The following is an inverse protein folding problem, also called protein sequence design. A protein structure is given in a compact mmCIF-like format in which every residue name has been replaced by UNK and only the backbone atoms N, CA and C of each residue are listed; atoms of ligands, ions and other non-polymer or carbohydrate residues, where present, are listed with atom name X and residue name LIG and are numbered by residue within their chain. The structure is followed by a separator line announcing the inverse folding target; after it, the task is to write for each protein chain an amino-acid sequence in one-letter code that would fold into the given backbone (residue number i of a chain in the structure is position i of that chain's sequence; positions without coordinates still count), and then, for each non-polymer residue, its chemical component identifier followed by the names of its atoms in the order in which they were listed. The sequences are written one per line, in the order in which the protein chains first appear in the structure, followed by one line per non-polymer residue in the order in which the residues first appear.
data_IF_121448697830
#
_entry.id   IF_121448697830
#
_cell.length_a   1.000
_cell.length_b   1.000
_cell.length_c   1.000
_cell.angle_alpha   90.00
_cell.angle_beta   90.00
_cell.angle_gamma   90.00
#
_symmetry.space_group_name_H-M   'P 1'
#
loop_
_entity.id
_entity.type
_entity.pdbx_description
1 polymer ?
#
# COMPACT_ATOMS: atom_id res chain seq x y z
N UNK A 1 -12.51 25.27 14.11
CA UNK A 1 -13.15 25.60 12.61
C UNK A 1 -12.43 24.93 11.44
N UNK A 2 -10.75 25.15 11.58
CA UNK A 2 -9.77 24.85 10.55
C UNK A 2 -9.84 23.48 11.12
N UNK A 3 -9.45 23.32 12.25
CA UNK A 3 -9.31 21.42 12.46
C UNK A 3 -10.63 20.65 12.66
N UNK A 4 -11.92 21.38 12.61
CA UNK A 4 -13.19 20.63 12.31
C UNK A 4 -13.41 20.68 10.66
N UNK A 5 -12.97 21.37 10.09
CA UNK A 5 -12.81 21.50 8.71
C UNK A 5 -12.10 20.44 7.87
N UNK A 6 -11.04 19.71 9.10
CA UNK A 6 -10.03 19.09 8.52
C UNK A 6 -10.47 17.58 8.57
N UNK A 7 -11.28 17.04 9.84
CA UNK A 7 -12.14 16.25 9.86
C UNK A 7 -13.27 16.12 9.82
N UNK A 8 -13.88 17.19 8.97
CA UNK A 8 -15.37 17.11 8.85
C UNK A 8 -15.45 17.29 7.01
N UNK A 9 -14.41 17.58 6.42
CA UNK A 9 -14.40 18.13 4.92
C UNK A 9 -15.54 17.41 3.70
N UNK A 10 -15.84 16.01 4.95
CA UNK A 10 -16.57 15.24 3.48
C UNK A 10 -18.17 15.29 4.14
N UNK A 11 -18.46 15.65 5.48
CA UNK A 11 -19.64 15.62 5.73
C UNK A 11 -20.27 17.32 6.26
N UNK A 12 -19.24 18.43 6.27
CA UNK A 12 -19.42 19.57 5.97
C UNK A 12 -19.34 20.30 4.76
N UNK A 13 -20.58 20.54 4.35
CA UNK A 13 -21.08 21.27 2.81
C UNK A 13 -20.21 22.45 2.41
N UNK A 14 -20.18 23.51 3.95
CA UNK A 14 -19.26 24.50 4.20
C UNK A 14 -17.52 24.15 4.00
N UNK A 15 -17.19 23.20 4.22
CA UNK A 15 -15.80 23.07 4.45
C UNK A 15 -15.40 22.19 3.07
N UNK A 16 -16.32 21.41 2.27
CA UNK A 16 -16.25 20.78 1.06
C UNK A 16 -16.18 21.67 0.01
N UNK A 17 -17.03 23.22 -0.38
CA UNK A 17 -17.33 24.07 -1.03
C UNK A 17 -16.06 24.97 -0.92
N UNK A 18 -15.78 25.27 0.19
CA UNK A 18 -14.54 26.05 0.36
C UNK A 18 -13.24 25.45 -0.14
N UNK A 19 -13.01 23.83 0.19
CA UNK A 19 -12.06 23.39 -0.40
C UNK A 19 -11.66 23.55 -2.15
N UNK A 20 -13.34 23.03 -2.32
CA UNK A 20 -13.56 23.15 -3.86
C UNK A 20 -13.05 24.76 -4.62
N UNK A 21 -13.10 25.55 -4.04
CA UNK A 21 -12.71 26.55 -4.51
C UNK A 21 -11.42 27.10 -4.66
N UNK A 22 -10.65 26.56 -3.56
CA UNK A 22 -9.11 26.35 -3.76
C UNK A 22 -8.61 25.62 -4.49
N UNK A 23 -9.17 24.27 -4.85
CA UNK A 23 -8.75 23.30 -6.03
C UNK A 23 -8.79 24.04 -7.04
N UNK A 24 -10.15 24.12 -7.23
CA UNK A 24 -10.60 25.09 -8.50
C UNK A 24 -9.89 25.96 -8.71
N UNK A 25 -9.09 26.97 -8.21
CA UNK A 25 -8.39 27.99 -8.10
C UNK A 25 -6.90 27.65 -8.73
N UNK A 26 -6.25 26.09 -7.84
CA UNK A 26 -5.20 25.53 -7.81
C UNK A 26 -5.02 24.70 -9.33
N UNK A 27 -5.83 23.78 -9.84
CA UNK A 27 -6.12 23.44 -11.26
C UNK A 27 -6.28 24.76 -12.55
N UNK A 28 -6.99 25.57 -12.45
CA UNK A 28 -7.42 26.42 -13.29
C UNK A 28 -6.83 27.58 -13.42
N UNK A 29 -5.90 28.16 -12.41
CA UNK A 29 -5.16 29.21 -12.78
C UNK A 29 -4.15 29.07 -12.70
N UNK A 30 -2.76 29.82 -13.30
CA UNK A 30 -1.43 29.73 -13.05
C UNK A 30 -0.78 29.81 -11.84
N UNK A 31 0.37 28.75 -11.83
CA UNK A 31 0.84 28.57 -10.40
C UNK A 31 1.38 30.03 -9.58
N UNK A 32 1.19 29.83 -8.74
CA UNK A 32 1.63 31.12 -7.99
C UNK A 32 0.71 32.09 -7.94
N UNK A 33 -0.21 31.83 -8.11
CA UNK A 33 -1.59 32.69 -8.35
C UNK A 33 -2.35 32.62 -6.49
N UNK A 34 -2.21 31.27 -6.41
CA UNK A 34 -2.38 31.14 -4.55
C UNK A 34 -1.55 31.43 -3.84
N UNK A 35 -1.94 31.66 -2.96
CA UNK A 35 -1.11 32.06 -1.70
C UNK A 35 -0.61 30.73 -1.08
N UNK A 36 1.24 30.85 -0.61
CA UNK A 36 1.85 29.80 -0.38
C UNK A 36 1.41 28.73 0.46
N UNK A 37 0.44 29.36 1.96
CA UNK A 37 -0.12 28.91 2.76
C UNK A 37 -1.56 28.65 2.50
N UNK A 38 -2.21 28.71 1.63
CA UNK A 38 -3.35 28.01 1.11
C UNK A 38 -3.11 27.13 0.38
N UNK A 39 -2.42 26.90 -0.62
CA UNK A 39 -1.46 25.83 -1.00
C UNK A 39 -1.32 24.75 -0.42
N UNK A 40 -0.27 25.51 0.49
CA UNK A 40 0.04 23.97 1.59
C UNK A 40 -0.60 23.40 2.46
N UNK A 41 -2.15 24.40 2.45
CA UNK A 41 -2.98 23.51 3.45
C UNK A 41 -4.04 23.02 2.46
N UNK A 42 -4.17 23.32 1.47
CA UNK A 42 -4.84 22.49 0.74
C UNK A 42 -4.66 21.16 0.60
N UNK A 43 -2.78 20.73 0.68
CA UNK A 43 -2.43 19.62 0.38
C UNK A 43 -2.94 18.78 1.96
N UNK A 44 -2.83 19.40 2.99
CA UNK A 44 -3.11 18.74 4.22
C UNK A 44 -4.72 18.43 4.22
N UNK A 45 -5.68 19.43 3.54
CA UNK A 45 -6.68 18.82 2.93
C UNK A 45 -7.55 17.69 2.34
N UNK A 46 -6.33 17.49 1.50
CA UNK A 46 -6.33 16.57 0.32
C UNK A 46 -6.56 14.52 0.85
N UNK A 47 -5.72 14.91 1.82
CA UNK A 47 -6.02 13.49 2.39
C UNK A 47 -7.53 13.48 3.05
N UNK A 48 -8.08 14.75 3.32
CA UNK A 48 -9.79 14.21 3.94
C UNK A 48 -10.65 14.87 2.63
N UNK A 49 -10.51 15.43 2.38
CA UNK A 49 -11.79 16.08 1.50
C UNK A 49 -11.70 15.28 0.06
N UNK A 50 -13.19 15.07 -1.03
CA UNK A 50 -12.67 14.53 -1.84
C UNK A 50 -11.88 15.57 -2.72
N UNK A 51 -11.43 15.06 -4.04
CA UNK A 51 -11.09 15.74 -5.08
C UNK A 51 -11.95 15.38 -5.97
N UNK A 52 -12.64 16.94 -6.74
CA UNK A 52 -12.48 17.26 -8.03
C UNK A 52 -11.73 17.12 -9.25
N UNK A 53 -10.90 16.45 -9.72
CA UNK A 53 -10.55 16.55 -10.42
C UNK A 53 -10.62 17.40 -12.05
N UNK A 54 -10.56 18.40 -11.63
CA UNK A 54 -10.35 19.73 -12.62
C UNK A 54 -8.95 19.18 -13.46
N UNK A 55 -9.04 19.28 -14.25
CA UNK A 55 -7.68 18.87 -15.36
C UNK A 55 -7.10 20.70 -15.54
N UNK A 56 -6.20 21.70 -15.68
CA UNK A 56 -5.12 22.28 -15.91
C UNK A 56 -5.96 22.52 -17.26
N UNK A 57 -6.07 23.66 -18.36
CA UNK A 57 -6.62 23.80 -19.54
C UNK A 57 -4.89 23.72 -20.03
N UNK A 58 -5.45 22.25 -21.16
CA UNK A 58 -3.79 21.43 -21.86
C UNK A 58 -3.30 22.98 -22.42
N UNK A 59 -1.99 22.90 -22.43
CA UNK A 59 -1.28 23.88 -23.49
C UNK A 59 -1.55 23.58 -25.36
N UNK A 60 -2.27 23.83 -25.65
CA UNK A 60 -2.50 23.59 -26.79
C UNK A 60 -1.27 23.91 -28.06
N UNK A 61 0.05 24.36 -27.52
CA UNK A 61 1.68 24.08 -28.15
C UNK A 61 1.98 22.64 -27.77
N UNK A 62 1.54 22.36 -26.65
CA UNK A 62 1.93 20.60 -26.62
C UNK A 62 1.34 19.74 -27.19
N UNK A 63 1.98 18.45 -27.68
CA UNK A 63 1.20 17.19 -27.96
C UNK A 63 0.09 16.74 -26.66
N UNK A 64 -0.66 15.65 -27.15
CA UNK A 64 -1.24 14.82 -26.18
C UNK A 64 -0.60 14.31 -25.23
N UNK A 65 -1.41 14.33 -24.26
CA UNK A 65 -0.30 13.61 -22.57
C UNK A 65 0.21 11.95 -23.09
N UNK A 66 1.14 11.62 -22.81
CA UNK A 66 1.24 10.32 -23.26
C UNK A 66 0.17 9.36 -22.76
N UNK A 67 -0.21 8.36 -22.99
CA UNK A 67 -0.91 7.52 -22.43
C UNK A 67 0.16 6.64 -21.28
N UNK A 68 -0.49 6.72 -19.76
CA UNK A 68 0.64 6.21 -19.09
C UNK A 68 -0.19 5.23 -18.21
N UNK A 69 0.81 4.01 -18.63
CA UNK A 69 0.58 2.00 -17.48
C UNK A 69 -0.04 2.76 -16.43
N UNK A 70 -0.50 3.05 -15.44
CA UNK A 70 -0.71 3.10 -14.00
C UNK A 70 -0.48 2.49 -13.22
N UNK A 71 0.51 2.92 -11.82
CA UNK A 71 1.65 1.75 -11.15
C UNK A 71 2.83 1.13 -11.84
N UNK A 72 2.93 1.31 -12.99
CA UNK A 72 4.05 1.21 -13.62
C UNK A 72 5.58 1.62 -13.46
N UNK A 73 6.45 1.23 -13.60
CA UNK A 73 7.86 1.43 -13.05
C UNK A 73 8.81 2.48 -13.60
N UNK A 74 8.04 2.49 -14.76
CA UNK A 74 8.28 4.03 -15.93
C UNK A 74 7.71 5.24 -14.88
N UNK A 75 6.49 5.21 -14.59
CA UNK A 75 6.35 6.88 -13.60
C UNK A 75 7.70 6.64 -13.01
N UNK A 76 7.95 6.25 -11.90
CA UNK A 76 8.86 6.23 -10.83
C UNK A 76 10.72 6.15 -11.32
N UNK A 77 10.56 5.74 -12.61
CA UNK A 77 11.93 6.39 -13.10
C UNK A 77 11.79 7.60 -13.74
N UNK A 78 11.20 8.27 -14.15
CA UNK A 78 10.60 9.25 -14.78
C UNK A 78 10.55 10.32 -13.68
N UNK A 79 10.27 9.98 -12.59
CA UNK A 79 10.04 10.81 -11.19
C UNK A 79 11.84 11.04 -10.76
N UNK A 80 12.45 9.69 -10.76
CA UNK A 80 13.73 9.17 -10.34
C UNK A 80 14.53 10.64 -11.34
N UNK A 81 14.51 10.31 -12.67
CA UNK A 81 15.23 11.35 -13.40
C UNK A 81 15.06 12.53 -13.39
N UNK A 82 13.81 13.11 -13.52
CA UNK A 82 13.46 14.70 -12.99
C UNK A 82 14.25 14.93 -11.92
N UNK A 83 14.21 14.10 -10.64
CA UNK A 83 15.09 14.59 -9.67
C UNK A 83 16.40 14.45 -9.73
N UNK A 84 16.97 13.98 -10.55
CA UNK A 84 18.28 13.78 -10.61
C UNK A 84 19.16 14.43 -11.59
N UNK A 85 18.23 14.96 -12.53
CA UNK A 85 19.03 15.33 -13.56
C UNK A 85 18.24 16.74 -14.29
N UNK A 86 17.22 16.78 -13.96
CA UNK A 86 16.07 18.23 -14.28
C UNK A 86 15.69 19.47 -13.22
N UNK A 87 16.54 19.34 -11.86
CA UNK A 87 16.66 19.67 -10.63
C UNK A 87 17.66 21.63 -11.02
N UNK A 88 18.65 20.86 -11.79
CA UNK A 88 19.85 22.49 -11.50
C UNK A 88 20.09 23.15 -12.64
N UNK A 89 18.52 23.44 -13.24
CA UNK A 89 18.30 24.95 -14.74
C UNK A 89 17.60 25.58 -13.72
N UNK A 90 19.10 27.08 -14.10
CA UNK A 90 18.91 28.11 -13.23
C UNK A 90 17.09 28.56 -13.64
N UNK A 91 16.32 28.54 -12.10
CA UNK A 91 14.73 29.37 -12.03
C UNK A 91 14.66 30.17 -12.87
N UNK A 92 13.73 29.29 -14.34
CA UNK A 92 12.47 29.69 -15.09
C UNK A 92 12.78 28.68 -16.33
N UNK A 93 13.40 27.97 -16.14
CA UNK A 93 13.42 26.87 -17.45
C UNK A 93 13.29 25.85 -17.07
N UNK A 94 11.94 25.40 -17.06
CA UNK A 94 12.08 24.35 -17.23
C UNK A 94 12.25 23.51 -18.34
N UNK A 95 12.82 21.76 -17.97
CA UNK A 95 13.09 20.56 -19.34
C UNK A 95 13.81 21.52 -20.13
N UNK A 96 15.51 21.42 -20.12
CA UNK A 96 16.01 21.82 -20.63
C UNK A 96 16.63 20.77 -21.88
N UNK A 97 15.99 19.38 -21.42
CA UNK A 97 16.06 18.13 -22.31
C UNK A 97 15.07 17.68 -22.75
N UNK A 98 14.87 17.27 -24.19
CA UNK A 98 13.75 16.69 -24.53
C UNK A 98 13.42 15.27 -23.35
N UNK A 99 14.49 14.83 -22.94
CA UNK A 99 14.28 13.84 -21.91
C UNK A 99 13.56 13.76 -20.44
N UNK A 100 14.07 15.41 -20.20
CA UNK A 100 13.06 15.83 -19.01
C UNK A 100 11.59 16.32 -19.30
N UNK A 101 11.63 16.39 -20.24
CA UNK A 101 10.08 16.51 -21.08
C UNK A 101 9.25 15.53 -20.99
N UNK A 102 10.02 14.54 -21.81
CA UNK A 102 9.34 13.06 -21.75
C UNK A 102 8.93 12.57 -20.22
N UNK A 103 9.97 12.98 -19.03
CA UNK A 103 10.10 12.45 -17.80
C UNK A 103 8.66 13.02 -16.95
N UNK A 104 9.17 14.31 -17.24
CA UNK A 104 7.97 15.53 -16.83
C UNK A 104 6.25 14.80 -17.56
N UNK A 105 6.06 14.97 -18.90
CA UNK A 105 4.67 14.10 -19.46
C UNK A 105 4.38 13.31 -18.73
N UNK A 106 4.96 12.16 -18.28
CA UNK A 106 4.75 10.35 -18.01
C UNK A 106 4.33 10.78 -16.97
N UNK A 107 5.01 11.57 -15.85
CA UNK A 107 4.40 12.07 -14.27
C UNK A 107 3.56 13.05 -14.65
N UNK A 108 3.43 14.09 -15.40
CA UNK A 108 1.56 14.87 -15.58
C UNK A 108 1.17 14.11 -15.88
N UNK A 109 0.82 13.21 -16.56
CA UNK A 109 -0.32 12.62 -17.41
C UNK A 109 -0.33 11.49 -15.64
N UNK A 110 0.64 10.31 -15.50
CA UNK A 110 -0.06 9.82 -14.42
C UNK A 110 -0.77 10.60 -13.62
N UNK A 111 -0.45 11.55 -13.05
CA UNK A 111 -1.27 12.24 -11.90
C UNK A 111 -2.26 12.63 -12.17
N UNK A 112 -2.60 12.56 -13.15
CA UNK A 112 -3.86 13.45 -13.59
C UNK A 112 -5.02 11.94 -14.27
N UNK A 113 -4.38 11.12 -14.70
CA UNK A 113 -5.06 9.55 -15.39
C UNK A 113 -5.30 8.56 -14.64
N UNK A 114 -4.05 8.47 -13.80
CA UNK A 114 -4.09 7.33 -12.45
C UNK A 114 -5.09 7.47 -11.41
N UNK A 115 -5.19 6.83 -10.80
CA UNK A 115 -5.87 6.93 -9.33
C UNK A 115 -4.85 7.28 -8.05
N UNK A 116 -5.40 8.34 -7.35
CA UNK A 116 -4.27 8.86 -6.56
C UNK A 116 -3.54 7.30 -5.66
N UNK A 117 -3.57 6.29 -5.62
CA UNK A 117 -3.01 5.24 -4.94
C UNK A 117 -1.88 4.50 -6.31
N UNK A 118 -2.45 4.57 -7.58
CA UNK A 118 -1.73 3.99 -8.43
C UNK A 118 -0.44 4.78 -8.83
N UNK A 119 -0.32 6.22 -8.11
CA UNK A 119 0.90 7.07 -8.32
C UNK A 119 1.50 6.84 -7.04
N UNK A 120 2.76 6.74 -6.93
CA UNK A 120 3.23 6.61 -5.68
C UNK A 120 3.91 8.02 -5.13
N UNK A 121 3.35 7.76 -3.90
CA UNK A 121 3.19 8.77 -2.38
C UNK A 121 4.30 9.92 -2.64
N UNK A 122 5.73 10.02 -2.82
CA UNK A 122 6.58 10.57 -3.19
C UNK A 122 6.73 11.67 -4.25
N UNK A 123 6.39 10.73 -5.45
CA UNK A 123 5.72 11.85 -6.71
C UNK A 123 4.69 12.36 -6.39
N UNK A 124 3.39 12.32 -6.16
CA UNK A 124 2.47 13.01 -5.64
C UNK A 124 3.12 13.77 -4.75
N UNK A 125 3.67 14.15 -3.70
CA UNK A 125 3.72 15.07 -2.61
C UNK A 125 5.29 15.80 -3.48
N UNK A 126 5.84 15.16 -4.23
CA UNK A 126 7.32 15.85 -5.00
C UNK A 126 6.32 17.06 -5.98
N UNK A 127 5.68 16.10 -7.05
CA UNK A 127 4.82 17.07 -8.26
C UNK A 127 4.71 18.45 -7.79
N UNK A 128 3.50 18.50 -7.22
CA UNK A 128 3.37 20.24 -7.10
C UNK A 128 4.66 20.83 -6.05
N UNK A 129 5.43 19.98 -5.27
CA UNK A 129 6.75 20.93 -4.75
C UNK A 129 7.53 21.09 -6.44
N UNK A 130 7.68 20.16 -7.39
CA UNK A 130 8.51 20.36 -8.53
C UNK A 130 8.08 21.19 -9.47
N UNK A 131 6.41 21.16 -9.80
CA UNK A 131 5.58 21.93 -10.71
C UNK A 131 6.01 23.26 -10.03
N UNK A 132 5.49 23.51 -8.97
CA UNK A 132 5.65 25.42 -8.43
C UNK A 132 7.11 25.72 -8.59
N UNK A 133 8.33 25.10 -8.28
CA UNK A 133 9.64 25.44 -8.72
C UNK A 133 10.64 24.97 -9.60
N UNK A 134 9.79 24.43 -10.64
CA UNK A 134 10.63 24.19 -12.07
C UNK A 134 9.45 24.18 -13.32
N UNK A 135 8.39 23.78 -13.12
CA UNK A 135 6.97 23.95 -13.93
C UNK A 135 6.17 24.87 -13.86
N UNK A 136 6.43 26.57 -13.91
CA UNK A 136 5.19 27.26 -14.65
C UNK A 136 4.33 26.56 -15.53
N UNK A 137 2.95 27.20 -15.41
CA UNK A 137 1.60 26.05 -15.61
C UNK A 137 1.93 25.84 -17.33
N UNK A 138 2.61 26.45 -18.02
CA UNK A 138 2.60 26.17 -19.46
C UNK A 138 3.29 24.44 -20.23
N UNK A 139 3.50 23.77 -18.97
CA UNK A 139 4.13 22.32 -19.18
C UNK A 139 2.99 21.47 -19.20
N UNK A 140 1.52 21.82 -19.30
CA UNK A 140 0.57 21.22 -19.10
C UNK A 140 0.01 20.28 -20.53
N UNK A 141 0.21 19.15 -20.89
CA UNK A 141 -0.16 18.81 -22.19
C UNK A 141 -1.70 18.40 -22.13
N UNK A 142 -2.37 18.03 -23.22
CA UNK A 142 -3.56 17.98 -23.40
C UNK A 142 -4.41 16.16 -23.03
N UNK A 143 -4.76 16.23 -21.82
CA UNK A 143 -5.61 15.33 -21.47
C UNK A 143 -6.51 14.76 -22.16
N UNK A 144 -7.06 13.43 -22.53
CA UNK A 144 -8.34 13.05 -23.45
C UNK A 144 -9.63 13.67 -22.57
N UNK A 145 -10.51 13.97 -23.59
CA UNK A 145 -11.31 14.48 -23.33
C UNK A 145 -12.69 14.00 -22.00
N UNK A 146 -12.35 12.85 -22.63
CA UNK A 146 -13.35 11.68 -21.32
C UNK A 146 -12.73 11.68 -20.13
N UNK A 147 -11.40 11.97 -19.72
CA UNK A 147 -11.00 12.29 -18.52
C UNK A 147 -11.29 14.08 -18.12
N UNK A 148 -11.53 15.05 -19.08
CA UNK A 148 -11.92 16.50 -18.22
C UNK A 148 -13.48 16.50 -17.73
N UNK A 149 -14.31 15.43 -18.02
CA UNK A 149 -15.60 15.37 -18.11
C UNK A 149 -16.13 15.01 -16.45
N UNK A 150 -15.20 15.34 -15.29
CA UNK A 150 -15.71 15.24 -14.32
C UNK A 150 -16.80 16.09 -13.59
N UNK A 151 -17.70 15.18 -14.00
CA UNK A 151 -19.39 16.38 -13.04
C UNK A 151 -18.89 16.05 -11.38
N UNK A 152 -18.80 17.48 -11.69
CA UNK A 152 -19.02 18.03 -10.26
C UNK A 152 -19.61 18.49 -9.38
N UNK A 153 -21.38 18.30 -10.45
CA UNK A 153 -22.26 19.19 -10.14
C UNK A 153 -23.21 18.25 -10.04
N UNK A 154 -23.30 16.50 -10.14
CA UNK A 154 -24.67 16.52 -9.79
C UNK A 154 -24.80 15.03 -8.30
N UNK A 155 -24.20 15.22 -7.53
CA UNK A 155 -24.00 14.23 -6.11
C UNK A 155 -24.24 14.71 -5.04
N UNK A 156 -24.81 16.01 -5.06
CA UNK A 156 -25.13 16.38 -3.60
C UNK A 156 -26.46 15.71 -2.66
N UNK A 157 -26.65 14.67 -3.72
CA UNK A 157 -27.61 14.12 -2.93
C UNK A 157 -27.91 12.40 -2.62
N UNK A 158 -27.06 12.05 -3.59
CA UNK A 158 -26.49 10.46 -3.43
C UNK A 158 -26.08 10.46 -2.51
N UNK A 159 -26.57 9.62 -1.36
CA UNK A 159 -25.67 9.23 -0.08
C UNK A 159 -24.41 8.35 -0.58
N UNK A 160 -23.29 9.00 -1.47
CA UNK A 160 -22.01 8.18 -1.43
C UNK A 160 -22.02 7.76 -0.16
N UNK A 161 -21.61 6.82 0.43
CA UNK A 161 -21.64 6.12 0.51
C UNK A 161 -19.92 5.85 -0.09
N UNK A 162 -18.72 6.26 1.36
CA UNK A 162 -18.04 7.11 1.17
C UNK A 162 -16.85 6.67 -0.08
N UNK A 163 -16.07 7.05 -1.20
CA UNK A 163 -15.27 6.84 -2.14
C UNK A 163 -14.05 6.36 -1.84
N UNK A 164 -13.39 6.95 -0.67
CA UNK A 164 -12.90 6.14 0.73
C UNK A 164 -12.70 4.93 1.60
N UNK A 165 -13.90 5.16 2.30
CA UNK A 165 -14.62 3.65 2.88
C UNK A 165 -14.49 2.96 2.19
N UNK A 166 -14.61 3.05 0.96
CA UNK A 166 -14.89 1.76 0.00
C UNK A 166 -13.52 1.68 -0.51
N UNK A 167 -12.54 2.07 -0.89
CA UNK A 167 -11.60 1.38 -0.91
C UNK A 167 -11.40 0.51 0.38
N UNK A 168 -11.92 -0.73 -0.09
CA UNK A 168 -12.36 -2.00 0.60
C UNK A 168 -10.52 -2.05 -0.60
N UNK A 169 -9.90 -2.82 0.22
CA UNK A 169 -8.98 -3.40 0.25
C UNK A 169 -8.75 -4.26 -0.59
N UNK A 170 -8.31 -4.44 -2.05
CA UNK A 170 -8.49 -5.62 -3.19
C UNK A 170 -9.03 -6.46 -2.43
N UNK A 171 -9.07 -7.78 -2.95
CA UNK A 171 -9.26 -9.19 -2.13
C UNK A 171 -8.07 -9.85 -2.45
N UNK A 172 -7.44 -10.36 -1.25
CA UNK A 172 -6.51 -10.95 -1.50
C UNK A 172 -6.12 -12.02 -2.75
N UNK A 173 -7.18 -13.03 -2.62
CA UNK A 173 -7.82 -13.69 -3.70
C UNK A 173 -8.03 -13.59 -5.08
N UNK A 174 -8.18 -11.76 -5.44
CA UNK A 174 -7.87 -11.74 -6.71
C UNK A 174 -6.43 -11.04 -7.21
N UNK A 175 -5.73 -11.06 -6.04
CA UNK A 175 -4.44 -10.65 -6.60
C UNK A 175 -3.20 -11.69 -6.79
N UNK A 176 -3.08 -12.60 -5.78
CA UNK A 176 -2.27 -13.63 -5.54
C UNK A 176 -3.33 -15.23 -5.65
N UNK A 177 -4.47 -15.17 -6.20
CA UNK A 177 -4.69 -16.29 -7.06
C UNK A 177 -4.97 -17.00 -5.27
N UNK A 178 -5.79 -18.31 -5.55
CA UNK A 178 -6.27 -18.93 -4.80
C UNK A 178 -5.36 -19.86 -3.56
N UNK A 179 -5.92 -19.59 -2.49
CA UNK A 179 -5.16 -20.01 -1.30
C UNK A 179 -4.73 -21.58 -0.84
N UNK A 180 -3.73 -21.64 -0.27
CA UNK A 180 -3.40 -23.27 -0.28
C UNK A 180 -2.57 -23.31 0.61
N UNK A 181 -3.59 -23.78 1.69
CA UNK A 181 -3.26 -23.91 3.68
C UNK A 181 -2.24 -25.55 3.87
N UNK A 182 -2.40 -26.26 2.73
CA UNK A 182 -1.66 -27.17 2.62
C UNK A 182 0.15 -27.51 2.49
N UNK A 183 0.86 -25.92 2.60
CA UNK A 183 2.06 -25.70 2.32
C UNK A 183 2.68 -24.03 2.93
N UNK A 184 3.35 -24.36 3.58
CA UNK A 184 3.27 -22.68 4.45
C UNK A 184 4.41 -22.44 3.37
N UNK A 185 5.05 -23.01 2.05
CA UNK A 185 6.07 -22.66 1.44
C UNK A 185 6.15 -21.35 0.34
N UNK A 186 4.85 -21.09 -0.19
CA UNK A 186 4.74 -19.84 -0.94
C UNK A 186 4.97 -18.48 0.09
N UNK A 187 4.43 -18.46 2.06
CA UNK A 187 4.69 -17.44 2.29
C UNK A 187 5.71 -17.35 3.05
N UNK A 188 6.36 -18.25 3.11
CA UNK A 188 8.28 -18.09 3.60
C UNK A 188 8.87 -17.42 2.54
N UNK A 189 8.66 -17.86 1.03
CA UNK A 189 9.32 -17.37 0.12
C UNK A 189 9.04 -15.98 -0.66
N UNK A 190 7.78 -15.53 -0.02
CA UNK A 190 7.08 -14.41 0.31
C UNK A 190 7.94 -13.14 1.22
N UNK A 191 7.80 -14.42 2.61
CA UNK A 191 8.56 -13.02 3.34
C UNK A 191 10.19 -13.40 3.10
N UNK A 192 11.14 -13.79 3.07
CA UNK A 192 12.22 -14.12 2.46
C UNK A 192 12.32 -12.72 1.39
N UNK A 193 11.60 -12.55 0.12
CA UNK A 193 11.92 -11.68 -0.86
C UNK A 193 11.34 -10.38 -0.31
N UNK A 194 10.34 -9.93 1.06
CA UNK A 194 10.84 -9.38 1.54
C UNK A 194 11.31 -8.46 2.13
N UNK A 195 12.38 -9.40 3.16
CA UNK A 195 13.46 -9.20 3.83
C UNK A 195 14.39 -8.62 3.14
N UNK A 196 14.77 -9.52 1.86
CA UNK A 196 15.95 -9.67 0.99
C UNK A 196 15.69 -8.18 0.64
N UNK A 197 15.03 -7.84 0.09
CA UNK A 197 14.68 -6.78 -0.96
C UNK A 197 14.24 -5.08 0.04
N UNK A 198 14.50 -5.09 1.59
CA UNK A 198 14.58 -4.08 2.02
C UNK A 198 13.04 -3.75 2.36
N UNK A 199 11.62 -4.41 2.04
CA UNK A 199 10.52 -3.83 1.94
C UNK A 199 9.85 -3.29 2.91
N UNK A 200 10.14 -3.54 4.33
CA UNK A 200 9.78 -2.82 5.31
C UNK A 200 10.37 -1.29 5.11
N UNK A 201 10.67 -1.02 4.30
CA UNK A 201 10.77 0.94 3.97
C UNK A 201 9.78 1.18 2.51
N UNK A 202 10.07 0.22 1.66
CA UNK A 202 9.67 0.19 0.09
C UNK A 202 8.30 -0.32 -0.17
N UNK A 203 7.78 -0.81 1.28
CA UNK A 203 6.26 -1.52 0.18
C UNK A 203 5.53 -1.06 0.02
N UNK A 204 5.27 0.25 0.54
CA UNK A 204 4.36 1.34 0.11
C UNK A 204 4.00 1.78 -1.85
N UNK A 205 5.50 1.35 -1.62
CA UNK A 205 6.49 2.11 -3.09
C UNK A 205 6.73 0.96 -4.39
N UNK A 206 7.21 -0.18 -3.77
CA UNK A 206 7.68 -1.39 -5.07
C UNK A 206 6.23 -2.65 -4.91
N UNK A 207 5.68 -2.64 -5.78
CA UNK A 207 5.27 -3.46 -6.45
C UNK A 207 4.85 -4.52 -6.09
N UNK A 208 6.64 -5.28 -6.55
CA UNK A 208 7.68 -6.33 -6.25
C UNK A 208 6.92 -6.48 -4.30
N UNK A 209 7.19 -5.85 -3.82
CA UNK A 209 6.87 -6.08 -2.19
C UNK A 209 5.50 -5.71 -1.54
N UNK A 210 4.55 -5.66 -2.46
CA UNK A 210 3.40 -5.26 -2.98
C UNK A 210 2.68 -6.55 -2.64
N UNK A 211 3.39 -7.40 -3.25
CA UNK A 211 2.61 -8.70 -3.89
C UNK A 211 3.10 -9.76 -3.48
N UNK A 212 4.55 -9.90 -2.70
CA UNK A 212 5.04 -10.25 -1.61
C UNK A 212 4.19 -10.36 -0.43
N UNK A 213 3.78 -9.56 -0.05
CA UNK A 213 2.94 -8.98 1.08
C UNK A 213 1.77 -9.33 1.30
N UNK A 214 1.26 -9.15 0.05
CA UNK A 214 -0.20 -10.11 -0.47
C UNK A 214 -0.15 -11.56 -0.49
N UNK A 215 0.49 -12.23 -0.91
CA UNK A 215 1.04 -13.40 -0.54
C UNK A 215 1.26 -14.09 0.89
N UNK A 216 2.38 -13.47 1.85
CA UNK A 216 2.24 -13.63 2.42
C UNK A 216 0.75 -13.22 3.84
N UNK A 217 0.24 -12.36 3.65
CA UNK A 217 -0.92 -12.39 4.19
C UNK A 217 -2.44 -12.80 3.96
N UNK A 218 -2.41 -13.08 2.56
CA UNK A 218 -3.92 -14.29 2.36
C UNK A 218 -2.98 -15.30 2.93
N UNK A 219 -2.17 -15.62 3.45
CA UNK A 219 -1.62 -17.18 4.21
C UNK A 219 -1.62 -17.02 5.30
N UNK A 220 -1.28 -16.02 6.18
CA UNK A 220 -1.57 -15.88 7.52
C UNK A 220 -2.93 -15.33 7.85
N UNK A 221 -3.72 -14.71 7.19
CA UNK A 221 -4.68 -14.18 7.75
C UNK A 221 -6.52 -15.27 7.31
N UNK A 222 -5.76 -15.70 6.14
CA UNK A 222 -6.78 -17.07 5.71
C UNK A 222 -6.49 -18.44 6.24
N UNK A 223 -5.57 -18.51 6.32
CA UNK A 223 -4.99 -20.21 6.69
C UNK A 223 -5.57 -20.07 8.05
N UNK A 224 -6.34 -22.02 8.21
CA UNK A 224 -5.79 -22.02 9.88
C UNK A 224 -4.84 -21.85 10.78
N UNK A 225 -4.87 -21.23 11.68
CA UNK A 225 -3.21 -21.41 12.15
C UNK A 225 -2.76 -22.59 12.28
N UNK A 226 -2.98 -23.69 12.73
CA UNK A 226 -2.34 -24.75 12.58
C UNK A 226 -1.52 -24.97 11.85
N UNK A 227 -2.00 -24.50 10.47
CA UNK A 227 -0.92 -24.20 8.72
C UNK A 227 -0.20 -22.91 9.00
N UNK A 228 0.09 -22.13 10.00
CA UNK A 228 0.72 -20.67 9.88
C UNK A 228 1.74 -20.70 11.18
N UNK A 229 3.11 -21.63 10.46
CA UNK A 229 4.36 -21.04 12.34
C UNK A 229 4.13 -19.36 12.78
N UNK A 230 4.88 -20.03 13.84
CA UNK A 230 4.80 -18.78 14.71
C UNK A 230 5.42 -17.91 14.33
N UNK A 231 6.52 -17.95 13.36
CA UNK A 231 7.59 -17.54 12.60
C UNK A 231 7.38 -15.97 11.88
N UNK A 232 6.22 -16.87 10.90
CA UNK A 232 5.48 -16.55 9.88
C UNK A 232 4.34 -15.27 10.03
N UNK A 233 3.63 -15.64 11.56
CA UNK A 233 2.72 -15.00 11.54
C UNK A 233 3.75 -13.89 12.15
N UNK A 234 4.37 -13.69 13.24
CA UNK A 234 5.60 -12.67 13.98
C UNK A 234 5.69 -11.51 12.70
N UNK A 235 6.60 -12.01 11.56
CA UNK A 235 7.37 -11.18 10.98
C UNK A 235 6.35 -11.19 9.65
N UNK A 236 5.11 -11.40 9.43
CA UNK A 236 4.20 -10.51 8.54
C UNK A 236 4.37 -9.01 8.83
N UNK A 237 4.08 -8.80 10.80
CA UNK A 237 3.53 -7.80 10.98
C UNK A 237 4.96 -6.55 11.42
N UNK A 238 5.67 -6.61 10.69
CA UNK A 238 6.85 -6.06 10.32
C UNK A 238 6.67 -5.17 9.42
N UNK A 239 6.01 -5.60 8.36
CA UNK A 239 5.51 -4.58 7.03
C UNK A 239 3.76 -4.21 7.34
N UNK A 240 3.38 -4.19 8.25
CA UNK A 240 1.39 -3.63 8.51
C UNK A 240 1.81 -1.96 8.73
N UNK A 241 2.44 -1.57 8.68
CA UNK A 241 2.61 0.11 9.22
C UNK A 241 3.03 0.62 7.76
N UNK A 242 3.98 -0.56 6.83
CA UNK A 242 4.21 0.37 5.09
C UNK A 242 3.85 -0.25 4.31
N UNK A 243 3.03 -1.85 4.36
CA UNK A 243 2.66 -1.96 3.16
C UNK A 243 1.20 -1.80 3.11
N UNK A 244 0.19 -1.43 1.61
CA UNK A 244 -0.89 -1.98 1.88
C UNK A 244 -1.47 -3.34 1.97
N UNK A 245 -2.34 -3.55 2.91
CA UNK A 245 -3.47 -4.59 3.29
C UNK A 245 -4.17 -5.12 1.86
N UNK A 246 -4.81 -6.49 2.08
CA UNK A 246 -5.58 -6.96 0.74
C UNK A 246 -6.88 -7.58 1.69
N UNK A 247 -7.79 -7.69 1.64
CA UNK A 247 -9.03 -8.00 2.30
C UNK A 247 -8.98 -9.87 2.06
N UNK A 248 -9.13 -10.64 2.94
CA UNK A 248 -9.14 -11.73 2.75
C UNK A 248 -10.24 -12.26 4.13
N UNK A 249 -11.49 -13.30 3.64
CA UNK A 249 -12.01 -14.22 4.02
C UNK A 249 -11.35 -14.76 5.36
N UNK A 250 -11.41 -14.96 6.55
CA UNK A 250 -11.24 -15.70 7.41
C UNK A 250 -12.06 -17.01 7.26
N UNK A 251 -12.10 -17.91 6.82
CA UNK A 251 -12.78 -19.75 6.55
C UNK A 251 -12.99 -19.56 8.31
N UNK A 252 -14.43 -20.04 8.44
CA UNK A 252 -15.42 -20.31 9.37
C UNK A 252 -14.44 -21.24 10.31
N UNK A 253 -14.50 -21.59 11.47
CA UNK A 253 -14.19 -22.79 12.11
C UNK A 253 -15.08 -22.96 12.81
N UNK A 254 -15.79 -24.31 12.57
CA UNK A 254 -16.55 -25.27 13.68
C UNK A 254 -16.33 -24.58 14.84
N UNK A 255 -15.25 -25.15 15.31
CA UNK A 255 -14.94 -25.21 16.76
C UNK A 255 -14.77 -23.77 17.45
N UNK A 256 -15.03 -23.16 16.59
CA UNK A 256 -15.18 -21.34 17.46
C UNK A 256 -16.18 -21.21 17.46
N UNK A 257 -16.98 -20.13 18.64
CA UNK A 257 -18.01 -19.21 18.37
C UNK A 257 -18.07 -18.26 18.17
N UNK A 258 -19.13 -17.89 17.56
CA UNK A 258 -19.39 -16.71 16.59
C UNK A 258 -18.73 -15.43 17.94
N UNK A 259 -18.55 -13.97 17.45
CA UNK A 259 -17.71 -13.17 17.89
C UNK A 259 -18.95 -12.04 18.32
N UNK A 260 -18.98 -11.27 19.47
CA UNK A 260 -19.83 -10.31 19.65
C UNK A 260 -20.07 -9.62 18.53
N UNK A 261 -20.96 -9.38 18.34
CA UNK A 261 -21.42 -7.60 17.43
C UNK A 261 -20.91 -6.33 18.06
N UNK A 262 -20.72 -5.90 17.04
CA UNK A 262 -19.49 -4.39 17.33
C UNK A 262 -20.27 -3.34 16.84
N UNK A 263 -20.35 -2.51 17.01
CA UNK A 263 -21.31 -1.03 16.81
C UNK A 263 -19.22 -0.84 16.50
N UNK A 264 -19.18 -0.10 15.18
CA UNK A 264 -18.05 0.29 15.31
C UNK A 264 -17.71 2.03 15.01
N UNK A 265 -18.77 2.35 15.68
CA UNK A 265 -19.38 4.39 15.93
C UNK A 265 -18.81 3.97 17.57
N UNK A 266 -19.09 3.54 18.08
CA UNK A 266 -18.79 3.29 19.90
C UNK A 266 -16.77 3.30 20.12
N UNK A 267 -16.58 4.18 20.12
CA UNK A 267 -14.90 4.10 20.29
C UNK A 267 -15.13 4.46 21.56
N UNK A 268 -15.92 5.08 22.34
CA UNK A 268 -15.58 4.44 24.42
C UNK A 268 -15.82 3.33 24.47
N UNK A 269 -16.51 2.51 23.72
CA UNK A 269 -16.64 0.96 23.90
C UNK A 269 -15.54 -0.05 23.68
N UNK A 270 -15.00 0.36 22.27
CA UNK A 270 -13.08 0.12 21.87
C UNK A 270 -12.39 0.49 22.69
N UNK A 271 -12.50 1.35 23.24
CA UNK A 271 -11.03 2.00 23.72
C UNK A 271 -11.15 1.75 25.32
N UNK A 272 -12.20 1.35 25.58
CA UNK A 272 -12.49 0.26 26.90
C UNK A 272 -12.00 -0.62 26.93
N UNK A 273 -12.71 -1.67 25.89
CA UNK A 273 -12.20 -2.81 25.47
C UNK A 273 -10.28 -2.70 25.56
N UNK A 274 -9.60 -1.84 24.41
CA UNK A 274 -8.64 -2.00 24.74
C UNK A 274 -7.68 -1.81 26.14
N UNK A 275 -8.18 -0.73 27.12
CA UNK A 275 -7.64 -0.55 28.07
C UNK A 275 -8.00 -1.63 29.15
N UNK A 276 -9.29 -2.38 29.44
CA UNK A 276 -8.99 -3.55 29.80
C UNK A 276 -8.49 -4.47 30.02
N UNK A 277 -8.30 -4.80 28.03
CA UNK A 277 -7.36 -6.06 27.71
C UNK A 277 -6.23 -6.01 28.31
N UNK A 278 -5.63 -4.89 27.90
CA UNK A 278 -3.78 -4.21 28.37
C UNK A 278 -3.73 -4.53 29.59
N UNK A 279 -4.66 -4.81 30.97
CA UNK A 279 -4.88 -4.84 32.21
C UNK A 279 -4.73 -6.51 33.03
N UNK A 280 -4.72 -7.31 31.99
CA UNK A 280 -4.95 -8.70 30.79
C UNK A 280 -3.27 -9.35 31.65
N UNK A 281 -2.40 -8.74 31.31
CA UNK A 281 -0.66 -9.08 30.99
C UNK A 281 -0.85 -10.04 31.79
N UNK A 282 -0.45 -11.49 31.41
CA UNK A 282 -0.33 -12.82 32.15
C UNK A 282 -1.55 -13.56 32.74
N UNK A 283 -2.58 -12.57 32.48
CA UNK A 283 -3.62 -13.99 32.46
C UNK A 283 -4.46 -14.40 31.07
N UNK A 284 -3.91 -15.33 30.29
CA UNK A 284 -4.21 -16.01 29.10
C UNK A 284 -5.69 -15.35 29.25
N UNK A 285 -6.59 -15.38 28.24
CA UNK A 285 -7.94 -14.94 27.98
C UNK A 285 -8.63 -16.36 28.02
N UNK A 286 -8.33 -17.38 28.13
CA UNK A 286 -8.50 -18.66 28.51
C UNK A 286 -8.68 -18.84 30.08
N UNK A 287 -8.37 -17.60 31.34
CA UNK A 287 -8.45 -18.17 32.70
C UNK A 287 -9.64 -16.76 32.77
N UNK A 288 -9.30 -15.68 32.18
CA UNK A 288 -10.09 -14.20 32.76
C UNK A 288 -11.35 -13.95 31.32
N UNK A 289 -12.61 -14.76 32.08
CA UNK A 289 -13.55 -13.84 30.47
C UNK A 289 -13.96 -12.63 30.47
N UNK A 290 -13.37 -11.63 31.27
CA UNK A 290 -13.62 -10.36 30.71
C UNK A 290 -12.47 -10.13 29.64
N UNK A 291 -11.05 -10.35 29.94
CA UNK A 291 -10.12 -10.35 28.57
C UNK A 291 -10.36 -11.20 27.81
N UNK A 292 -11.11 -12.54 27.55
CA UNK A 292 -11.65 -13.10 26.44
C UNK A 292 -12.77 -12.22 25.84
N UNK A 293 -13.65 -11.93 26.29
CA UNK A 293 -14.75 -11.09 25.92
C UNK A 293 -13.89 -9.23 25.05
N UNK A 294 -13.40 -8.88 25.94
CA UNK A 294 -12.83 -7.71 25.10
C UNK A 294 -11.52 -8.10 24.32
N UNK A 295 -11.19 -8.90 23.94
CA UNK A 295 -10.32 -10.07 23.00
C UNK A 295 -11.30 -9.96 21.70
N UNK A 296 -12.28 -10.44 22.07
CA UNK A 296 -13.41 -10.88 21.14
C UNK A 296 -14.06 -9.81 20.28
N UNK A 297 -14.21 -8.77 21.28
CA UNK A 297 -14.69 -7.54 20.93
C UNK A 297 -14.19 -6.88 19.56
N UNK A 298 -12.31 -6.77 20.44
CA UNK A 298 -11.58 -6.21 19.00
C UNK A 298 -11.11 -6.68 18.08
N UNK A 299 -11.15 -8.58 18.09
CA UNK A 299 -10.58 -8.56 17.43
C UNK A 299 -12.30 -8.56 15.98
N UNK A 300 -13.42 -8.89 16.49
CA UNK A 300 -14.57 -8.48 15.42
C UNK A 300 -14.64 -7.15 15.42
N UNK A 301 -14.40 -5.96 16.25
CA UNK A 301 -14.19 -4.71 15.20
C UNK A 301 -13.17 -4.77 14.49
N UNK A 302 -11.46 -5.15 14.35
CA UNK A 302 -11.04 -5.04 13.85
C UNK A 302 -11.05 -5.90 12.17
N UNK A 303 -12.11 -7.22 12.26
CA UNK A 303 -12.64 -7.84 11.12
C UNK A 303 -13.65 -6.61 10.42
N UNK A 304 -14.79 -6.02 11.09
CA UNK A 304 -15.92 -5.67 10.40
C UNK A 304 -16.12 -4.47 10.22
N UNK A 305 -15.13 -3.24 11.01
CA UNK A 305 -15.05 -1.50 11.10
C UNK A 305 -13.89 -1.54 10.09
N UNK A 306 -13.88 -0.11 9.40
CA UNK A 306 -13.32 0.51 8.47
C UNK A 306 -11.53 0.88 9.65
N UNK A 307 -10.49 0.53 8.96
CA UNK A 307 -9.03 0.64 9.93
C UNK A 307 -9.04 2.28 10.49
N UNK A 308 -9.89 3.75 10.29
CA UNK A 308 -9.97 4.74 10.64
C UNK A 308 -11.45 4.59 12.03
N UNK A 309 -12.37 3.24 12.16
CA UNK A 309 -13.18 3.72 13.25
C UNK A 309 -12.71 2.91 14.62
N UNK A 310 -11.62 2.00 14.27
CA UNK A 310 -10.97 1.37 15.73
C UNK A 310 -9.67 2.69 16.31
N UNK A 311 -9.55 2.26 17.46
CA UNK A 311 -8.48 3.25 18.24
C UNK A 311 -6.99 2.77 17.60
N UNK A 312 -6.50 3.45 17.11
CA UNK A 312 -4.90 3.20 16.25
C UNK A 312 -4.32 2.16 17.03
N UNK A 313 -3.82 2.67 18.26
CA UNK A 313 -3.46 2.02 19.38
C UNK A 313 -3.76 0.38 19.84
N UNK A 314 -5.11 0.31 20.05
CA UNK A 314 -6.35 -0.59 19.90
C UNK A 314 -5.41 -1.88 18.93
N UNK A 315 -6.11 -1.24 17.00
CA UNK A 315 -5.48 -1.94 16.40
C UNK A 315 -4.30 -2.52 16.39
N UNK A 316 -3.29 -1.78 16.07
CA UNK A 316 -1.64 -2.50 16.61
C UNK A 316 -1.27 -2.82 17.43
N UNK A 317 -1.77 -2.47 18.98
CA UNK A 317 -1.71 -3.57 19.64
C UNK A 317 -2.57 -4.68 19.98
N UNK A 318 -3.96 -5.13 19.08
CA UNK A 318 -4.32 -6.47 19.19
C UNK A 318 -3.40 -7.65 18.72
N UNK A 319 -2.62 -7.22 17.57
CA UNK A 319 -1.76 -7.98 17.03
C UNK A 319 -1.29 -8.88 18.25
N UNK A 320 -0.34 -8.52 18.76
CA UNK A 320 -0.03 -9.44 20.26
C UNK A 320 -0.54 -10.50 20.87
N UNK A 321 -1.96 -9.94 21.19
CA UNK A 321 -2.80 -10.88 21.67
C UNK A 321 -3.23 -11.99 20.52
N UNK A 322 -3.76 -11.29 19.20
CA UNK A 322 -3.73 -12.61 18.37
C UNK A 322 -3.22 -13.54 18.36
N UNK A 323 -1.54 -13.42 18.57
CA UNK A 323 -0.83 -14.57 18.08
C UNK A 323 -0.34 -14.94 19.74
N UNK A 324 -0.70 -14.29 20.82
CA UNK A 324 -0.24 -14.70 21.78
C UNK A 324 -1.45 -15.12 23.17
N UNK A 325 -1.35 -14.74 24.50
CA UNK A 325 -1.99 -15.02 24.98
C UNK A 325 -3.70 -15.24 24.70
N UNK A 326 -4.18 -14.84 23.92
CA UNK A 326 -5.80 -15.04 23.30
C UNK A 326 -5.59 -15.90 22.28
N UNK A 327 -4.67 -16.56 21.47
CA UNK A 327 -4.99 -16.69 20.21
C UNK A 327 -6.20 -18.01 20.63
N UNK A 328 -6.05 -19.07 21.82
CA UNK A 328 -7.03 -19.89 21.67
C UNK A 328 -8.61 -19.31 21.96
N UNK A 329 -8.84 -17.88 22.40
CA UNK A 329 -9.94 -17.41 21.96
C UNK A 329 -10.48 -16.54 21.07
N UNK A 330 -10.09 -16.73 19.89
CA UNK A 330 -10.35 -16.19 18.84
C UNK A 330 -11.85 -16.75 18.32
N UNK A 331 -12.80 -15.92 17.44
CA UNK A 331 -14.48 -16.31 17.31
C UNK A 331 -14.80 -16.25 16.09
N UNK A 332 -15.40 -16.44 15.18
CA UNK A 332 -15.91 -16.80 14.27
C UNK A 332 -16.76 -15.19 13.59
N UNK A 333 -16.34 -13.73 12.85
CA UNK A 333 -16.70 -12.88 13.06
C UNK A 333 -17.70 -13.11 11.53
N UNK A 334 -19.38 -12.17 11.70
CA UNK A 334 -20.01 -12.62 10.76
C UNK A 334 -20.00 -11.97 9.02
N UNK A 335 -19.04 -11.74 8.77
CA UNK A 335 -18.50 -11.50 7.38
C UNK A 335 -18.13 -12.27 6.28
N UNK A 336 -19.09 -12.59 5.38
CA UNK A 336 -19.22 -13.02 4.45
C UNK A 336 -19.43 -12.08 3.36
N UNK A 337 -18.42 -11.31 2.22
CA UNK A 337 -18.56 -10.70 1.73
C UNK A 337 -18.00 -11.70 0.26
N UNK A 338 -18.96 -11.77 -0.74
CA UNK A 338 -18.57 -12.12 -1.98
C UNK A 338 -17.82 -11.80 -2.70
N UNK A 339 -16.36 -12.44 -2.91
CA UNK A 339 -14.85 -12.01 -3.54
C UNK A 339 -15.75 -12.22 -5.44
N UNK A 340 -15.62 -10.92 -5.57
CA UNK A 340 -15.48 -10.79 -7.23
C UNK A 340 -14.36 -9.92 -7.72
N UNK A 341 -13.76 -11.17 -8.33
CA UNK A 341 -12.32 -10.42 -9.19
C UNK A 341 -12.97 -10.00 -10.36
N UNK A 342 -13.78 -10.05 -10.75
CA UNK A 342 -14.03 -9.13 -12.46
C UNK A 342 -14.88 -8.20 -12.34
N UNK A 343 -15.13 -6.87 -10.90
CA UNK A 343 -15.69 -5.79 -10.88
C UNK A 343 -14.91 -4.74 -10.46
N UNK A 344 -14.95 -3.83 -9.77
CA UNK A 344 -14.56 -2.95 -9.24
C UNK A 344 -12.87 -2.60 -8.87
N UNK A 345 -12.72 -2.46 -7.61
CA UNK A 345 -10.80 -2.13 -7.30
C UNK A 345 -10.09 -3.74 -7.45
N UNK A 346 -10.92 -5.10 -7.40
CA UNK A 346 -10.21 -6.06 -7.87
C UNK A 346 -10.06 -5.99 -9.53
N UNK A 347 -10.70 -5.94 -9.93
CA UNK A 347 -10.62 -6.09 -11.50
C UNK A 347 -9.11 -4.98 -11.73
N UNK A 348 -9.59 -3.89 -11.69
CA UNK A 348 -8.34 -3.01 -11.59
C UNK A 348 -6.69 -3.17 -10.94
N UNK A 349 -6.46 -3.84 -9.49
CA UNK A 349 -5.36 -4.32 -9.08
C UNK A 349 -5.29 -5.95 -10.01
N UNK A 350 -5.86 -7.06 -10.45
CA UNK A 350 -5.61 -8.02 -11.07
C UNK A 350 -5.03 -7.42 -12.60
N UNK A 351 -5.64 -6.06 -13.10
CA UNK A 351 -4.53 -5.69 -14.08
C UNK A 351 -3.06 -5.42 -14.42
N UNK A 352 -2.72 -5.13 -12.97
CA UNK A 352 -1.83 -4.56 -12.55
C UNK A 352 -0.57 -5.86 -11.97
N UNK A 353 -1.37 -6.76 -11.16
CA UNK A 353 -0.05 -7.53 -11.12
C UNK A 353 -0.02 -8.67 -12.07
N UNK A 354 -1.29 -9.08 -12.92
CA UNK A 354 -0.92 -10.07 -13.91
C UNK A 354 0.24 -9.30 -15.37
N UNK A 355 0.66 -7.95 -15.45
CA UNK A 355 1.39 -7.97 -15.92
C UNK A 355 3.07 -7.93 -15.25
N UNK A 356 2.78 -8.10 -13.81
CA UNK A 356 4.52 -8.26 -13.29
C UNK A 356 5.13 -9.81 -13.40
N UNK A 357 3.59 -10.54 -13.54
CA UNK A 357 3.97 -11.86 -13.40
C UNK A 357 4.21 -12.71 -14.33
N UNK A 358 4.17 -11.98 -15.75
CA UNK A 358 4.76 -12.17 -16.80
C UNK A 358 6.49 -12.59 -17.14
N UNK A 359 7.22 -13.02 -17.52
CA UNK A 359 8.18 -13.64 -16.54
C UNK A 359 9.58 -13.30 -17.05
N UNK A 360 10.67 -12.98 -16.10
CA UNK A 360 12.22 -13.46 -16.48
C UNK A 360 12.70 -13.62 -15.43
N UNK A 361 11.98 -14.27 -14.05
CA UNK A 361 12.63 -14.95 -13.01
C UNK A 361 11.44 -15.98 -12.12
N UNK A 362 11.30 -16.75 -13.04
CA UNK A 362 10.48 -17.66 -12.11
C UNK A 362 11.02 -17.45 -10.42
N UNK A 363 10.58 -17.75 -9.75
CA UNK A 363 11.06 -18.29 -8.14
C UNK A 363 11.73 -19.28 -8.11
N UNK A 364 12.52 -19.97 -8.69
CA UNK A 364 12.81 -21.60 -9.18
C UNK A 364 12.92 -22.30 -8.10
N UNK A 365 12.61 -23.13 -7.70
CA UNK A 365 12.43 -24.03 -6.85
C UNK A 365 13.82 -25.09 -7.27
N UNK A 366 15.03 -24.69 -7.53
CA UNK A 366 15.97 -25.11 -7.54
C UNK A 366 16.82 -25.42 -5.97
N UNK A 367 16.14 -25.86 -5.16
CA UNK A 367 17.28 -26.86 -4.45
C UNK A 367 17.96 -28.26 -5.29
N UNK A 368 18.62 -27.97 -6.00
CA UNK A 368 19.30 -28.77 -6.34
C UNK A 368 20.65 -29.18 -5.60
N UNK A 369 21.03 -29.94 -4.22
CA UNK A 369 21.59 -30.51 -3.74
C UNK A 369 23.06 -30.89 -4.24
N UNK A 370 23.97 -29.92 -4.62
CA UNK A 370 25.30 -30.38 -4.99
C UNK A 370 26.15 -31.12 -3.62
N UNK A 371 26.05 -32.16 -3.37
CA UNK A 371 27.27 -33.04 -2.66
C UNK A 371 28.47 -32.53 -3.66
N UNK A 372 29.67 -31.65 -2.69
CA UNK A 372 30.61 -31.82 -3.16
C UNK A 372 31.14 -32.87 -2.96
N UNK A 373 31.85 -34.26 -3.46
CA UNK A 373 32.02 -34.91 -2.62
C UNK A 373 33.75 -34.68 -2.79
N UNK A 374 34.11 -34.44 -1.26
CA UNK A 374 35.78 -34.54 -1.27
C UNK A 374 36.12 -36.31 -1.70
N UNK A 375 37.20 -36.45 -2.82
CA UNK A 375 37.59 -37.74 -2.76
C UNK A 375 39.10 -37.22 -2.61
N UNK A 376 39.57 -37.96 -1.16
CA UNK A 376 41.14 -37.96 -1.04
C UNK A 376 41.40 -39.43 -1.85
N UNK A 377 42.11 -38.94 -2.68
CA UNK A 377 42.95 -40.08 -3.42
C UNK A 377 44.56 -39.82 -2.64
N UNK A 378 44.77 -41.03 -2.17
CA UNK A 378 46.15 -40.97 -1.94
C UNK A 378 47.06 -41.41 -2.69
N UNK A 379 48.25 -41.35 -3.19
CA UNK A 379 49.28 -41.60 -3.97
C UNK A 379 50.25 -41.48 -3.48
N UNK A 380 51.04 -41.98 -2.92
CA UNK A 380 52.29 -42.44 -2.36
C UNK A 380 53.37 -42.72 -3.51
N UNK A 381 54.52 -41.92 -4.52
CA UNK A 381 55.94 -42.57 -4.39
C UNK A 381 57.14 -41.05 -4.89
N UNK A 382 57.39 -40.96 -3.87
CA UNK A 382 58.91 -41.58 -4.05
C UNK A 382 59.68 -40.52 -5.38
N UNK A 383 60.66 -39.79 -4.48
CA UNK A 383 61.94 -39.86 -5.60
C UNK A 383 62.73 -38.71 -6.07
N UNK A 384 64.35 -38.30 -5.49
CA UNK A 384 65.12 -37.70 -6.25
C UNK A 384 65.09 -36.69 -7.47
N UNK A 385 66.00 -35.49 -7.71
CA UNK A 385 66.96 -35.22 -7.07
C UNK A 385 67.41 -34.13 -7.64
N UNK A 386 68.78 -33.87 -7.07
CA UNK A 386 69.77 -32.80 -7.16
C UNK A 386 69.51 -31.36 -7.80
N UNK A 387 69.86 -30.22 -7.00
CA UNK A 387 71.60 -29.72 -6.87
C UNK A 387 71.16 -28.20 -7.71
N UNK A 388 71.15 -27.11 -6.67
CA UNK A 388 72.20 -26.54 -5.90
C UNK A 388 72.61 -25.43 -6.74
N UNK A 389 73.08 -24.24 -5.90
CA UNK A 389 73.86 -23.61 -6.24
C UNK A 389 73.15 -21.47 -6.51
N UNK A 390 72.99 -20.14 -6.31
CA UNK A 390 74.29 -19.43 -5.36
C UNK A 390 73.50 -18.64 -4.97
N UNK A 391 73.13 -17.88 -4.13
CA UNK A 391 74.09 -17.30 -3.49
C UNK A 391 73.66 -15.70 -3.44
N UNK A 392 74.14 -15.18 -2.09
CA UNK A 392 73.20 -13.92 -1.33
C UNK A 392 72.92 -12.74 -1.79
#
# INVERSE_FOLDING_TARGET
RENDCKRSCRRDLGCRDAFFEVQQHMDGCPAGTLASDLEREKYEYDVHCHHCKAAPPGNSSLSSCPNVDCGSESIVEAWSNLKANCEDQEAGGCLSSAQCEEDWLIVYAAMYTCEHFEVHRVIRRGFHEWQRAYCSSGLACSLPQSLLEVDCSTDANVEHQDPYSWIREPDCACLVGPLDCSSERPAIQALEFLRDNECGSKCRYSLSCREAFYHLEQFVDGCPVSAVSANVAHEKHRYDDTCSHCWQQKDEQDSLEDCPAVDCRDEARLSQAWSSLQSCMGDACDTNPQCKQDFQVLSAARATCDHTQMPSVASRGIHSWEEGPCYAQRCNTPLSREVDCATGINARYAGIFSRVSSPSTSMSTDGGSSASGVAIAAVVLACLSCTAWLVT
#
